data_IF_790289309537
#
_entry.id   IF_790289309537
#
_cell.length_a   1.000
_cell.length_b   1.000
_cell.length_c   1.000
_cell.angle_alpha   90.00
_cell.angle_beta   90.00
_cell.angle_gamma   90.00
#
_symmetry.space_group_name_H-M   'P 1'
#
loop_
_entity.id
_entity.type
_entity.pdbx_description
1 polymer ?
#
# COMPACT_ATOMS: atom_id res chain seq x y z
N UNK A 1 -5.97 -1.41 -26.28
CA UNK A 1 -6.98 -2.28 -26.44
C UNK A 1 -7.59 -2.37 -25.24
N UNK A 2 -8.32 -1.95 -24.32
CA UNK A 2 -9.04 -1.99 -23.36
C UNK A 2 -9.31 -3.77 -22.97
N UNK A 3 -8.25 -4.56 -21.98
CA UNK A 3 -8.96 -5.68 -21.70
C UNK A 3 -9.44 -5.70 -20.30
N UNK A 4 -10.12 -6.93 -20.01
CA UNK A 4 -10.62 -7.02 -18.61
C UNK A 4 -10.47 -8.46 -18.40
N UNK A 5 -9.92 -8.32 -16.96
CA UNK A 5 -9.83 -10.43 -16.70
C UNK A 5 -11.12 -10.64 -16.31
N UNK A 6 -11.13 -12.00 -17.04
CA UNK A 6 -12.04 -13.21 -16.69
C UNK A 6 -12.39 -12.76 -15.28
N UNK A 7 -11.87 -12.73 -14.21
CA UNK A 7 -12.72 -12.20 -12.61
C UNK A 7 -13.63 -10.83 -12.83
N UNK A 8 -13.15 -10.45 -13.61
CA UNK A 8 -13.93 -8.90 -13.62
C UNK A 8 -14.97 -9.13 -14.72
N UNK A 9 -14.79 -9.99 -15.46
CA UNK A 9 -16.44 -10.16 -16.62
C UNK A 9 -16.66 -10.58 -15.97
N UNK A 10 -16.78 -12.24 -15.41
CA UNK A 10 -17.78 -12.84 -14.44
C UNK A 10 -18.54 -11.73 -14.04
N UNK A 11 -17.33 -10.98 -13.02
CA UNK A 11 -18.26 -9.94 -12.19
C UNK A 11 -19.41 -8.93 -13.08
N UNK A 12 -18.95 -8.45 -14.25
CA UNK A 12 -19.88 -7.26 -14.65
C UNK A 12 -21.21 -8.00 -15.34
N UNK A 13 -20.61 -9.46 -15.74
CA UNK A 13 -22.01 -10.15 -16.41
C UNK A 13 -22.51 -10.55 -15.51
N UNK A 14 -22.58 -11.06 -13.67
CA UNK A 14 -23.17 -11.51 -12.92
C UNK A 14 -23.21 -13.13 -13.13
N UNK A 15 -22.43 -13.69 -13.94
CA UNK A 15 -22.13 -15.15 -14.50
C UNK A 15 -20.58 -15.45 -13.45
N UNK A 16 -20.88 -16.99 -13.11
CA UNK A 16 -19.50 -17.78 -12.83
C UNK A 16 -18.71 -17.88 -13.63
N UNK A 17 -17.24 -17.60 -13.16
CA UNK A 17 -15.76 -17.65 -14.13
C UNK A 17 -16.21 -18.55 -15.27
N UNK A 18 -16.17 -19.70 -14.71
CA UNK A 18 -16.31 -21.12 -15.50
C UNK A 18 -17.02 -20.79 -17.05
N UNK A 19 -18.54 -20.07 -16.54
CA UNK A 19 -19.04 -19.44 -17.71
C UNK A 19 -18.51 -18.69 -19.11
N UNK A 20 -17.76 -17.78 -18.22
CA UNK A 20 -16.54 -16.69 -19.22
C UNK A 20 -15.64 -17.53 -19.69
N UNK A 21 -15.28 -18.76 -19.28
CA UNK A 21 -13.89 -19.20 -19.92
C UNK A 21 -14.74 -20.49 -20.63
N UNK A 22 -15.70 -20.56 -20.70
CA UNK A 22 -16.71 -21.70 -21.78
C UNK A 22 -16.71 -20.78 -22.81
N UNK A 23 -17.35 -19.51 -22.88
CA UNK A 23 -17.78 -18.20 -23.88
C UNK A 23 -16.29 -18.33 -24.58
N UNK A 24 -15.38 -18.19 -23.79
CA UNK A 24 -13.76 -17.79 -24.64
C UNK A 24 -13.63 -19.03 -25.27
N UNK A 25 -13.58 -20.66 -24.45
CA UNK A 25 -13.12 -21.19 -25.41
C UNK A 25 -14.15 -21.72 -27.17
N UNK A 26 -15.48 -21.43 -27.03
CA UNK A 26 -16.76 -21.11 -27.76
C UNK A 26 -16.12 -20.34 -28.96
N UNK A 27 -15.19 -19.49 -28.25
CA UNK A 27 -14.93 -18.58 -29.54
C UNK A 27 -15.77 -17.14 -29.53
N UNK A 28 -17.11 -17.30 -28.93
CA UNK A 28 -17.75 -16.01 -28.42
C UNK A 28 -17.45 -14.73 -27.63
N UNK A 29 -16.26 -15.19 -26.93
CA UNK A 29 -15.46 -13.85 -26.72
C UNK A 29 -14.53 -14.03 -26.72
N UNK A 30 -13.60 -12.76 -27.48
CA UNK A 30 -12.48 -12.31 -28.02
C UNK A 30 -11.47 -12.34 -26.54
N UNK A 31 -10.17 -13.28 -26.10
CA UNK A 31 -9.09 -13.26 -25.04
C UNK A 31 -8.02 -13.31 -25.55
N UNK A 32 -7.33 -12.77 -25.04
CA UNK A 32 -5.85 -13.33 -25.44
C UNK A 32 -5.22 -13.54 -23.97
N UNK A 33 -3.98 -14.57 -24.00
CA UNK A 33 -3.34 -14.73 -22.95
C UNK A 33 -2.33 -13.77 -22.68
N UNK A 34 -2.06 -13.35 -21.48
CA UNK A 34 -1.58 -12.91 -20.66
C UNK A 34 -0.25 -13.34 -19.94
N UNK A 35 1.00 -13.30 -19.99
CA UNK A 35 1.44 -13.60 -18.30
C UNK A 35 1.11 -12.92 -17.28
N UNK A 36 0.24 -13.25 -16.15
CA UNK A 36 -0.03 -12.49 -14.84
C UNK A 36 1.09 -13.13 -13.60
N UNK A 37 0.99 -12.85 -12.31
CA UNK A 37 1.64 -13.52 -11.12
C UNK A 37 1.48 -14.89 -10.85
N UNK A 38 0.76 -15.18 -11.35
CA UNK A 38 0.20 -17.05 -11.12
C UNK A 38 0.08 -18.02 -12.16
N UNK A 39 1.39 -17.17 -13.45
CA UNK A 39 0.97 -17.58 -14.75
C UNK A 39 -0.08 -17.18 -15.68
N UNK A 40 -0.13 -17.93 -16.75
CA UNK A 40 -0.87 -17.34 -18.07
C UNK A 40 -2.41 -17.73 -18.10
N UNK A 41 -2.34 -16.09 -18.06
CA UNK A 41 -4.13 -15.59 -18.00
C UNK A 41 -4.92 -15.23 -18.78
N UNK A 42 -6.33 -15.36 -19.02
CA UNK A 42 -6.65 -14.75 -20.18
C UNK A 42 -7.14 -13.25 -19.63
N UNK A 43 -7.49 -12.72 -20.99
CA UNK A 43 -7.39 -11.20 -20.90
C UNK A 43 -8.34 -10.88 -21.94
N UNK A 44 -9.59 -10.73 -21.52
CA UNK A 44 -10.74 -10.68 -22.81
C UNK A 44 -10.99 -9.31 -23.06
N UNK A 45 -11.47 -8.95 -24.20
CA UNK A 45 -11.32 -7.84 -24.96
C UNK A 45 -13.03 -7.09 -24.91
N UNK A 46 -12.81 -5.88 -24.21
CA UNK A 46 -13.46 -5.31 -23.52
C UNK A 46 -14.96 -4.84 -24.19
N UNK A 47 -14.52 -4.74 -26.06
CA UNK A 47 -15.49 -4.67 -27.25
C UNK A 47 -16.25 -5.97 -27.45
N UNK A 48 -15.76 -7.13 -27.38
CA UNK A 48 -15.85 -8.75 -27.53
C UNK A 48 -17.06 -8.42 -26.31
N UNK A 49 -16.72 -8.27 -25.18
CA UNK A 49 -17.34 -8.64 -23.97
C UNK A 49 -18.94 -7.85 -23.56
N UNK A 50 -19.04 -6.75 -24.45
CA UNK A 50 -19.97 -5.50 -24.25
C UNK A 50 -20.77 -6.30 -25.71
N UNK A 51 -20.26 -6.81 -26.90
CA UNK A 51 -21.02 -7.41 -27.67
C UNK A 51 -21.91 -8.44 -27.36
N UNK A 52 -21.04 -9.39 -26.36
CA UNK A 52 -21.73 -10.86 -26.15
C UNK A 52 -22.48 -10.79 -25.22
N UNK A 53 -22.73 -9.39 -23.94
CA UNK A 53 -23.31 -8.95 -22.72
C UNK A 53 -24.72 -8.03 -24.05
N UNK A 54 -24.30 -7.59 -24.98
CA UNK A 54 -26.06 -7.22 -25.78
C UNK A 54 -26.53 -8.25 -26.58
N UNK A 55 -25.94 -9.22 -26.60
CA UNK A 55 -25.98 -10.31 -27.08
C UNK A 55 -26.88 -11.23 -26.24
N UNK A 56 -26.87 -11.25 -25.31
CA UNK A 56 -27.90 -11.73 -23.80
C UNK A 56 -28.51 -11.04 -23.60
N UNK A 57 -28.58 -9.45 -23.77
CA UNK A 57 -29.59 -8.53 -23.33
C UNK A 57 -30.96 -8.88 -23.83
N UNK A 58 -31.72 -9.73 -24.82
CA UNK A 58 -32.90 -10.00 -24.93
C UNK A 58 -33.60 -11.46 -24.62
N UNK A 59 -34.40 -11.16 -23.52
CA UNK A 59 -35.11 -12.61 -22.99
C UNK A 59 -35.90 -12.90 -24.28
N UNK A 60 -35.48 -13.94 -25.33
CA UNK A 60 -36.09 -14.41 -26.73
C UNK A 60 -37.23 -15.40 -25.78
N UNK A 61 -38.04 -15.16 -24.95
CA UNK A 61 -39.24 -15.75 -24.36
C UNK A 61 -39.93 -16.21 -26.05
N UNK A 62 -39.78 -17.67 -26.27
CA UNK A 62 -40.18 -18.69 -27.32
C UNK A 62 -41.46 -18.75 -26.99
N UNK A 63 -42.21 -17.92 -27.04
CA UNK A 63 -43.75 -18.27 -27.38
C UNK A 63 -44.23 -17.99 -29.13
N UNK A 64 -44.41 -19.73 -29.48
CA UNK A 64 -45.77 -19.54 -29.94
C UNK A 64 -46.01 -20.40 -31.39
N UNK A 65 -46.09 -21.66 -31.12
CA UNK A 65 -46.64 -22.63 -31.89
C UNK A 65 -46.91 -22.06 -33.65
N UNK A 66 -46.45 -22.94 -34.06
CA UNK A 66 -46.44 -23.48 -35.62
C UNK A 66 -48.15 -24.28 -35.90
N UNK A 67 -49.35 -23.29 -36.85
CA UNK A 67 -50.28 -23.56 -37.12
C UNK A 67 -50.44 -24.58 -37.45
N UNK A 68 -51.48 -25.80 -36.76
CA UNK A 68 -51.65 -27.01 -37.81
C UNK A 68 -52.34 -28.19 -36.91
N UNK A 69 -53.94 -28.38 -36.87
CA UNK A 69 -54.43 -29.20 -36.69
C UNK A 69 -54.50 -29.61 -35.37
N UNK A 70 -55.86 -29.36 -35.09
CA UNK A 70 -57.21 -29.53 -34.17
C UNK A 70 -56.86 -31.22 -34.75
N UNK A 71 -57.50 -32.38 -33.83
CA UNK A 71 -58.43 -32.67 -32.87
C UNK A 71 -58.48 -33.08 -31.60
N UNK A 72 -59.51 -32.66 -30.67
CA UNK A 72 -60.06 -33.02 -29.25
C UNK A 72 -59.60 -33.36 -28.34
N UNK A 73 -59.17 -33.09 -27.14
CA UNK A 73 -58.95 -33.74 -26.15
C UNK A 73 -59.29 -32.53 -24.87
N UNK A 74 -60.05 -31.84 -24.63
CA UNK A 74 -59.48 -30.70 -24.14
C UNK A 74 -60.24 -30.79 -22.41
N UNK A 75 -59.85 -31.99 -21.77
CA UNK A 75 -60.08 -32.32 -20.48
C UNK A 75 -59.06 -32.44 -19.71
N UNK A 76 -58.03 -32.89 -20.40
CA UNK A 76 -56.91 -33.24 -19.18
C UNK A 76 -55.39 -33.00 -19.77
N UNK A 77 -55.13 -32.01 -20.72
CA UNK A 77 -54.16 -31.58 -21.14
C UNK A 77 -53.96 -29.62 -20.32
N UNK A 78 -54.97 -29.43 -20.21
CA UNK A 78 -55.24 -28.33 -19.23
C UNK A 78 -54.71 -27.95 -17.78
N UNK A 79 -55.26 -29.28 -17.58
CA UNK A 79 -55.18 -29.60 -16.18
C UNK A 79 -53.46 -29.81 -15.75
N UNK A 80 -52.91 -30.74 -16.33
CA UNK A 80 -51.80 -30.69 -16.46
C UNK A 80 -50.68 -29.17 -16.92
N UNK A 81 -50.96 -28.70 -17.62
CA UNK A 81 -50.62 -27.13 -17.95
C UNK A 81 -50.19 -26.26 -16.71
N UNK A 82 -51.75 -26.05 -16.03
CA UNK A 82 -51.93 -25.39 -14.76
C UNK A 82 -50.91 -26.13 -14.18
N UNK A 83 -50.82 -27.44 -13.33
CA UNK A 83 -50.13 -27.98 -12.47
C UNK A 83 -48.63 -27.91 -12.85
N UNK A 84 -48.06 -27.65 -13.84
CA UNK A 84 -46.44 -27.32 -14.37
C UNK A 84 -46.28 -25.77 -14.19
N UNK A 85 -47.25 -25.30 -14.63
CA UNK A 85 -47.02 -23.89 -14.03
C UNK A 85 -47.27 -23.23 -12.67
N UNK A 86 -48.20 -24.19 -11.94
CA UNK A 86 -47.98 -23.94 -10.33
C UNK A 86 -46.44 -24.32 -9.70
N UNK A 87 -46.19 -25.60 -10.59
CA UNK A 87 -44.96 -26.00 -9.73
C UNK A 87 -43.50 -25.14 -10.42
N UNK A 88 -44.00 -24.75 -11.10
CA UNK A 88 -42.64 -23.51 -11.65
C UNK A 88 -42.56 -22.47 -10.50
N UNK A 89 -43.94 -22.11 -10.20
CA UNK A 89 -43.91 -20.77 -9.48
C UNK A 89 -43.70 -20.97 -8.35
N UNK A 90 -43.65 -22.11 -7.37
CA UNK A 90 -43.33 -23.15 -6.29
C UNK A 90 -41.58 -22.70 -6.49
N UNK A 91 -41.14 -23.30 -7.31
CA UNK A 91 -39.42 -23.35 -7.85
C UNK A 91 -39.12 -22.01 -7.70
N UNK A 92 -39.82 -21.05 -8.40
CA UNK A 92 -39.39 -19.81 -8.63
C UNK A 92 -39.61 -19.34 -6.76
N UNK A 93 -40.11 -19.54 -6.71
CA UNK A 93 -40.82 -18.93 -4.99
C UNK A 93 -39.48 -19.41 -3.90
N UNK A 94 -39.34 -20.76 -3.88
CA UNK A 94 -37.92 -21.32 -2.98
C UNK A 94 -36.93 -20.72 -3.67
N UNK A 95 -36.62 -20.40 -4.67
CA UNK A 95 -35.25 -20.33 -5.04
C UNK A 95 -35.09 -18.87 -5.02
N UNK A 96 -36.27 -17.31 -4.74
CA UNK A 96 -35.82 -16.31 -4.43
C UNK A 96 -36.01 -16.48 -2.65
N UNK A 97 -36.86 -17.33 -2.06
CA UNK A 97 -36.53 -17.05 -0.53
C UNK A 97 -35.34 -17.29 -0.12
N UNK A 98 -34.38 -18.89 -0.88
CA UNK A 98 -32.92 -19.35 -0.91
C UNK A 98 -31.74 -17.66 -0.98
N UNK A 99 -32.28 -17.21 -2.20
CA UNK A 99 -31.68 -15.80 -2.00
C UNK A 99 -31.87 -14.90 -1.38
N UNK A 100 -32.64 -14.78 -0.66
CA UNK A 100 -32.63 -13.55 0.33
C UNK A 100 -32.29 -13.92 1.82
N UNK A 101 -32.57 -15.17 2.29
CA UNK A 101 -31.83 -16.13 3.04
C UNK A 101 -29.95 -16.06 2.78
N UNK A 102 -29.38 -16.10 1.73
CA UNK A 102 -27.67 -15.56 1.10
C UNK A 102 -27.79 -14.22 1.49
N UNK A 103 -28.39 -13.45 0.94
CA UNK A 103 -27.99 -11.97 1.20
C UNK A 103 -28.15 -11.62 2.46
N UNK A 104 -28.45 -11.97 3.54
CA UNK A 104 -29.08 -11.96 4.68
C UNK A 104 -27.67 -12.10 5.57
N UNK A 105 -27.42 -13.03 5.52
CA UNK A 105 -26.10 -14.00 5.67
C UNK A 105 -24.97 -13.07 5.41
N UNK A 106 -25.06 -12.57 3.90
CA UNK A 106 -23.69 -12.12 3.23
C UNK A 106 -24.15 -10.19 4.14
N UNK A 107 -25.23 -9.54 3.97
CA UNK A 107 -25.17 -8.73 4.58
C UNK A 107 -24.48 -8.83 6.31
N UNK A 108 -25.13 -10.01 6.74
CA UNK A 108 -24.01 -9.88 8.33
C UNK A 108 -22.54 -10.20 8.10
N UNK A 109 -22.13 -10.68 7.08
CA UNK A 109 -20.99 -10.95 7.20
C UNK A 109 -19.93 -9.04 6.97
N UNK A 110 -20.29 -8.74 5.72
CA UNK A 110 -20.25 -7.58 5.43
C UNK A 110 -20.46 -6.46 7.02
N UNK A 111 -21.08 -6.40 7.78
CA UNK A 111 -21.22 -5.65 8.79
C UNK A 111 -20.00 -6.06 10.09
N UNK A 112 -19.45 -7.28 9.78
CA UNK A 112 -18.27 -7.94 10.81
C UNK A 112 -17.42 -7.00 10.15
N UNK A 113 -16.94 -7.41 8.80
CA UNK A 113 -16.13 -7.15 8.10
C UNK A 113 -15.93 -5.15 8.37
N UNK A 114 -17.32 -4.51 7.95
CA UNK A 114 -17.32 -3.06 8.35
C UNK A 114 -16.44 -2.23 9.58
N UNK A 115 -17.23 -3.45 10.47
CA UNK A 115 -16.48 -3.13 11.94
C UNK A 115 -14.89 -3.38 12.10
N UNK A 116 -14.24 -4.55 11.75
CA UNK A 116 -13.56 -4.60 11.52
C UNK A 116 -12.36 -3.93 10.76
N UNK A 117 -12.79 -3.25 10.01
CA UNK A 117 -11.76 -1.93 9.22
C UNK A 117 -11.81 -1.00 10.04
N UNK A 118 -13.03 -0.37 10.09
CA UNK A 118 -13.13 1.19 11.04
C UNK A 118 -12.09 0.56 12.90
N UNK A 119 -12.16 -0.15 13.12
CA UNK A 119 -11.37 -0.56 14.07
C UNK A 119 -9.67 -0.43 13.54
N UNK A 120 -9.43 -1.16 12.26
CA UNK A 120 -8.16 -1.22 11.70
C UNK A 120 -7.50 0.32 11.37
N UNK A 121 -8.35 1.13 11.07
CA UNK A 121 -8.36 2.57 10.13
C UNK A 121 -8.06 3.45 11.73
N UNK A 122 -9.02 3.13 12.92
CA UNK A 122 -8.64 3.62 14.43
C UNK A 122 -7.00 3.15 15.02
N UNK A 123 -6.39 2.08 14.22
CA UNK A 123 -5.55 2.15 14.88
C UNK A 123 -4.21 2.44 13.96
N UNK A 124 -4.60 2.56 13.12
CA UNK A 124 -3.65 3.19 11.94
C UNK A 124 -3.55 4.96 12.44
N UNK A 125 -4.32 5.73 12.36
CA UNK A 125 -4.76 6.61 12.84
C UNK A 125 -3.55 6.83 14.45
N UNK A 126 -4.36 6.07 15.40
CA UNK A 126 -3.09 6.34 16.39
C UNK A 126 -2.12 5.95 16.21
N UNK A 127 -1.71 4.90 15.50
CA UNK A 127 -0.25 4.78 15.15
C UNK A 127 0.85 6.48 14.19
N UNK A 128 -0.48 6.56 13.31
CA UNK A 128 0.50 7.97 12.76
C UNK A 128 0.67 9.25 13.52
N UNK A 129 0.03 9.30 14.89
CA UNK A 129 -0.18 10.31 15.60
C UNK A 129 0.98 9.93 16.54
N UNK A 130 1.07 8.60 16.64
CA UNK A 130 2.46 8.11 17.57
C UNK A 130 3.68 8.12 16.56
N UNK A 131 3.79 8.06 15.52
CA UNK A 131 4.49 8.53 14.48
C UNK A 131 5.25 9.48 14.33
N UNK A 132 4.29 11.03 14.70
CA UNK A 132 4.73 12.22 14.34
C UNK A 132 5.13 12.89 15.27
N UNK A 133 4.52 12.29 16.82
CA UNK A 133 5.01 12.61 18.02
C UNK A 133 6.46 12.22 18.32
N UNK A 134 6.99 10.98 17.75
CA UNK A 134 8.38 10.91 18.52
C UNK A 134 8.86 11.34 17.08
N UNK A 135 8.70 11.77 15.81
CA UNK A 135 9.67 12.59 14.79
C UNK A 135 9.62 13.97 15.18
N UNK A 136 8.87 14.35 16.31
CA UNK A 136 8.69 16.13 16.49
C UNK A 136 9.91 15.38 17.42
N UNK A 137 9.51 14.78 18.39
CA UNK A 137 10.48 14.68 19.84
C UNK A 137 12.46 13.60 19.09
N UNK A 138 12.10 13.17 17.73
CA UNK A 138 13.21 12.89 17.32
C UNK A 138 14.10 14.35 16.76
N UNK A 139 13.75 15.42 15.92
CA UNK A 139 13.65 16.59 15.51
C UNK A 139 14.82 17.43 16.58
N UNK A 140 13.65 17.34 17.93
CA UNK A 140 13.87 18.16 18.48
C UNK A 140 15.61 17.94 19.78
N UNK A 141 15.73 16.33 19.47
CA UNK A 141 16.53 15.70 20.08
C UNK A 141 17.80 15.99 19.02
N UNK A 142 18.14 16.27 17.85
CA UNK A 142 18.85 16.21 16.68
C UNK A 142 19.47 17.22 16.98
N UNK A 143 18.46 18.37 17.19
CA UNK A 143 18.49 20.07 17.27
C UNK A 143 19.65 20.29 18.18
N UNK A 144 19.43 19.56 19.94
CA UNK A 144 20.14 19.72 21.04
C UNK A 144 21.19 18.84 20.15
N UNK A 145 21.54 17.92 20.54
CA UNK A 145 22.79 17.07 19.86
C UNK A 145 23.90 17.89 18.80
N UNK A 146 22.91 19.00 18.14
CA UNK A 146 23.85 20.27 17.05
C UNK A 146 24.26 21.42 18.01
N UNK A 147 23.69 21.74 18.57
CA UNK A 147 23.81 22.95 19.24
C UNK A 147 24.75 22.34 20.53
N UNK A 148 24.62 21.22 21.37
CA UNK A 148 25.97 21.01 21.74
C UNK A 148 27.15 20.64 21.29
N UNK A 149 27.11 20.06 19.93
CA UNK A 149 27.87 19.84 19.10
C UNK A 149 28.94 21.41 18.75
N UNK A 150 28.41 21.78 18.44
CA UNK A 150 28.77 23.85 18.44
C UNK A 150 29.69 24.42 19.41
N UNK A 151 28.56 24.02 20.76
CA UNK A 151 29.60 24.96 21.64
C UNK A 151 30.59 23.80 22.26
N UNK A 152 30.61 22.56 21.80
CA UNK A 152 31.93 21.58 22.30
C UNK A 152 32.97 21.98 21.26
N UNK A 153 32.40 22.33 20.19
CA UNK A 153 33.45 22.70 18.82
C UNK A 153 34.78 24.23 19.24
N UNK A 154 33.33 25.09 20.02
CA UNK A 154 33.79 26.56 20.17
C UNK A 154 34.64 26.36 21.48
N UNK A 155 34.55 25.30 22.45
CA UNK A 155 35.23 25.10 23.38
C UNK A 155 36.29 24.97 23.32
N UNK A 156 36.41 23.78 22.43
CA UNK A 156 37.90 22.98 21.66
C UNK A 156 38.96 24.12 20.96
N UNK A 157 38.04 24.92 20.05
CA UNK A 157 38.65 25.95 19.46
C UNK A 157 39.54 27.25 20.36
N UNK A 158 38.83 27.38 21.61
CA UNK A 158 38.94 28.22 22.61
C UNK A 158 40.41 28.12 23.71
N UNK A 159 40.06 26.45 23.74
CA UNK A 159 41.24 25.77 24.57
C UNK A 159 42.73 25.60 23.56
N UNK A 160 42.41 25.12 22.59
CA UNK A 160 43.45 25.65 21.29
C UNK A 160 44.20 26.43 21.33
N UNK A 161 43.20 27.77 21.15
CA UNK A 161 43.85 29.02 20.91
C UNK A 161 44.86 29.52 22.31
N UNK A 162 44.02 29.59 23.32
CA UNK A 162 44.75 29.43 24.69
C UNK A 162 46.18 28.33 24.74
N UNK A 163 46.13 27.33 24.54
CA UNK A 163 47.28 26.67 24.32
C UNK A 163 48.18 26.85 23.61
N UNK A 164 47.99 27.30 22.68
CA UNK A 164 48.56 27.98 21.25
C UNK A 164 49.11 29.37 22.38
N UNK A 165 48.46 29.92 22.56
CA UNK A 165 49.15 31.46 23.53
C UNK A 165 49.89 31.07 24.36
N UNK A 166 49.84 30.07 24.99
CA UNK A 166 51.03 30.13 26.27
C UNK A 166 52.17 29.49 25.83
N UNK A 167 51.91 28.51 24.98
CA UNK A 167 53.46 27.84 24.25
C UNK A 167 54.36 29.22 23.74
N UNK A 168 53.37 29.88 22.79
CA UNK A 168 54.33 31.00 22.46
C UNK A 168 55.15 32.21 23.62
N UNK A 169 54.29 32.41 24.76
CA UNK A 169 54.53 33.09 25.92
C UNK A 169 56.09 32.15 26.08
N UNK A 170 55.38 30.81 26.41
CA UNK A 170 56.96 29.82 27.02
C UNK A 170 57.91 29.92 26.36
N UNK A 171 57.78 29.73 24.55
CA UNK A 171 59.00 30.02 23.88
C UNK A 171 59.84 31.59 23.41
N UNK A 172 58.82 32.52 24.15
CA UNK A 172 59.15 33.74 24.03
C UNK A 172 60.50 34.36 25.71
N UNK A 173 59.95 33.56 26.76
CA UNK A 173 60.73 33.18 28.07
C UNK A 173 61.67 32.46 27.67
N UNK A 174 61.46 31.05 27.28
CA UNK A 174 63.18 30.53 26.65
C UNK A 174 63.55 31.45 25.90
N UNK A 175 63.22 32.25 24.63
CA UNK A 175 64.40 32.84 24.13
C UNK A 175 65.23 34.09 25.05
N UNK A 176 64.59 34.53 25.96
CA UNK A 176 65.04 35.54 26.71
C UNK A 176 65.49 34.93 27.76
N UNK A 177 65.77 34.04 28.56
CA UNK A 177 66.88 33.44 29.07
C UNK A 177 68.00 32.37 28.66
N UNK A 178 67.44 32.06 27.28
CA UNK A 178 68.92 31.76 26.13
C UNK A 178 70.00 32.81 25.79
N UNK A 179 69.15 33.93 25.92
CA UNK A 179 69.63 35.25 25.43
C UNK A 179 70.99 35.55 26.69
N UNK A 180 70.19 35.85 28.20
CA UNK A 180 70.72 36.13 29.24
C UNK A 180 71.77 34.99 29.24
N UNK A 181 71.63 33.91 29.35
CA UNK A 181 72.78 32.33 29.73
C UNK A 181 73.82 32.88 28.91
N UNK A 182 73.72 32.96 27.57
CA UNK A 182 74.46 33.91 26.30
C UNK A 182 75.47 34.28 26.66
N UNK A 183 74.64 35.60 27.45
CA UNK A 183 75.56 36.70 27.64
C UNK A 183 76.32 36.94 29.17
N UNK A 184 76.06 36.07 30.32
CA UNK A 184 76.70 35.60 30.90
C UNK A 184 77.52 34.60 30.63
N UNK A 185 77.59 33.84 29.52
CA UNK A 185 78.81 33.00 29.02
C UNK A 185 80.27 33.99 28.63
N UNK A 186 79.75 35.09 27.89
CA UNK A 186 80.28 35.87 27.44
C UNK A 186 81.04 36.42 28.36
N UNK A 187 80.19 36.75 29.60
CA UNK A 187 80.72 37.69 30.61
C UNK A 187 82.98 37.25 30.77
N UNK A 188 83.45 38.26 31.36
CA UNK A 188 84.87 37.96 31.75
C UNK A 188 84.38 37.66 33.05
N UNK A 189 85.81 36.52 33.68
CA UNK A 189 85.54 35.94 35.01
C UNK A 189 85.28 36.87 36.11
N UNK A 190 86.31 37.63 35.81
CA UNK A 190 86.04 38.79 37.28
C UNK A 190 84.85 39.40 38.09
N UNK A 191 84.01 39.64 36.68
CA UNK A 191 82.65 40.34 36.79
C UNK A 191 81.81 39.35 37.27
N UNK A 192 81.67 37.72 36.43
CA UNK A 192 80.93 36.60 37.17
C UNK A 192 81.48 36.69 38.83
N UNK A 193 82.70 36.54 39.18
CA UNK A 193 83.12 36.50 40.75
C UNK A 193 82.53 37.28 41.86
N UNK A 194 81.99 38.80 40.89
CA UNK A 194 81.58 39.76 41.73
C UNK A 194 80.04 39.97 42.31
N UNK A 195 78.99 38.88 41.68
CA UNK A 195 78.07 39.11 41.17
C UNK A 195 77.56 37.48 41.78
N UNK A 196 78.12 36.60 42.20
CA UNK A 196 77.79 35.42 43.34
C UNK A 196 77.68 34.26 42.70
N UNK A 197 78.97 33.50 42.45
CA UNK A 197 79.48 32.09 42.70
C UNK A 197 80.33 31.73 43.24
#
# INVERSE_FOLDING_TARGET
>A
MDTISVTEAATLAGVGKSTIRRAIKRGELLASIVEGPNGEQFSVSLSSFEKWMADRGAPAVHQTVGAGQAPEASGALVVHQGEQAWDAVVESQQTVQKALEALERAQGENLKMVRQVAHLEGKIEANKLLLSANSESLTKKESKMEELRKELEQQNEKQKQQFERERNEMLERLKQAEGLAHRYEKMPSWVKKMFGT
#
